data_IF_492274002877
#
_entry.id   IF_492274002877
#
_cell.length_a   1.000
_cell.length_b   1.000
_cell.length_c   1.000
_cell.angle_alpha   90.00
_cell.angle_beta   90.00
_cell.angle_gamma   90.00
#
_symmetry.space_group_name_H-M   'P 1'
#
loop_
_entity.id
_entity.type
_entity.pdbx_description
1 polymer ?
#
# COMPACT_ATOMS: atom_id res chain seq x y z
N UNK A 1 48.26 13.51 22.31
CA UNK A 1 46.74 13.67 22.54
C UNK A 1 46.10 12.78 21.68
N UNK A 2 46.18 10.99 21.59
CA UNK A 2 45.68 10.52 21.00
C UNK A 2 44.68 9.94 21.75
N UNK A 3 43.25 10.63 22.05
CA UNK A 3 42.34 9.84 23.25
C UNK A 3 41.46 9.07 21.64
N UNK A 4 41.40 7.61 22.39
CA UNK A 4 40.71 6.72 20.90
C UNK A 4 39.45 6.74 20.98
N UNK A 5 39.09 7.52 22.07
CA UNK A 5 37.09 7.50 21.85
C UNK A 5 36.79 9.33 20.89
N UNK A 6 38.01 9.57 20.43
CA UNK A 6 38.01 10.26 18.88
C UNK A 6 38.59 10.22 17.79
N UNK A 7 38.95 8.50 17.42
CA UNK A 7 39.03 7.89 16.28
C UNK A 7 37.67 7.65 15.72
N UNK A 8 37.58 8.53 14.57
CA UNK A 8 35.96 8.51 13.78
C UNK A 8 36.85 7.33 13.00
N UNK A 9 36.24 6.25 12.91
CA UNK A 9 36.19 5.18 12.45
C UNK A 9 35.69 5.65 11.21
N UNK A 10 35.92 5.82 10.24
CA UNK A 10 35.33 6.40 9.27
C UNK A 10 35.35 5.15 8.08
N UNK A 11 34.36 4.36 7.27
CA UNK A 11 34.05 3.59 6.95
C UNK A 11 34.01 4.62 5.39
N UNK A 12 35.48 4.28 4.62
CA UNK A 12 35.94 5.05 3.62
C UNK A 12 35.20 4.37 2.39
N UNK A 13 34.86 2.98 2.36
CA UNK A 13 34.25 2.32 1.34
C UNK A 13 32.26 2.94 1.07
N UNK A 14 32.21 3.18 2.31
CA UNK A 14 30.54 3.86 2.12
C UNK A 14 30.57 5.00 1.71
N UNK A 15 31.38 5.98 2.31
CA UNK A 15 31.92 7.14 1.55
C UNK A 15 32.16 7.29 0.67
N UNK A 16 32.56 6.51 -0.33
CA UNK A 16 33.22 6.22 -1.59
C UNK A 16 31.85 6.31 -2.43
N UNK A 17 31.32 5.19 -1.54
CA UNK A 17 29.98 4.87 -2.62
C UNK A 17 28.94 6.34 -2.67
N UNK A 18 28.21 6.21 -1.60
CA UNK A 18 27.55 7.77 -0.98
C UNK A 18 28.09 8.71 -1.94
N UNK A 19 29.30 9.07 -2.14
CA UNK A 19 29.85 10.22 -2.78
C UNK A 19 30.03 10.34 -3.89
N UNK A 20 30.37 8.66 -4.68
CA UNK A 20 30.00 8.33 -6.23
C UNK A 20 28.19 9.21 -6.75
N UNK A 21 27.51 8.10 -6.15
CA UNK A 21 25.66 8.30 -6.21
C UNK A 21 25.34 9.69 -6.07
N UNK A 22 25.66 10.14 -5.37
CA UNK A 22 25.34 12.44 -4.87
C UNK A 22 26.08 13.13 -6.09
N UNK A 23 27.41 12.32 -6.75
CA UNK A 23 27.38 13.19 -8.07
C UNK A 23 27.31 12.51 -9.08
N UNK A 24 25.95 11.35 -8.61
CA UNK A 24 25.65 11.46 -10.07
C UNK A 24 27.19 10.23 -11.15
N UNK A 25 27.93 9.84 -10.48
CA UNK A 25 29.40 9.10 -11.13
C UNK A 25 28.95 7.84 -11.44
N UNK A 26 28.60 7.63 -12.75
CA UNK A 26 27.67 5.83 -13.03
C UNK A 26 28.95 5.47 -13.01
N UNK A 27 30.60 5.83 -13.51
CA UNK A 27 31.95 5.38 -13.61
C UNK A 27 32.26 4.96 -12.57
N UNK A 28 32.21 5.50 -11.61
CA UNK A 28 33.15 5.38 -10.44
C UNK A 28 32.01 4.64 -9.50
N UNK A 29 30.77 5.05 -9.33
CA UNK A 29 29.39 3.90 -9.00
C UNK A 29 29.52 2.49 -9.52
N UNK A 30 29.79 2.35 -11.16
CA UNK A 30 30.29 0.75 -11.32
C UNK A 30 31.41 -0.01 -11.07
N UNK A 31 32.21 0.62 -10.49
CA UNK A 31 33.60 -0.11 -10.12
C UNK A 31 33.65 -0.34 -8.93
N UNK A 32 32.78 0.79 -8.17
CA UNK A 32 32.89 0.28 -6.41
C UNK A 32 31.49 -0.46 -6.40
N UNK A 33 29.83 -0.62 -7.04
CA UNK A 33 29.59 -1.73 -7.11
C UNK A 33 30.10 -3.03 -6.40
N UNK A 34 30.99 -3.47 -7.89
CA UNK A 34 31.44 -4.85 -7.71
C UNK A 34 31.99 -5.36 -6.64
N UNK A 35 32.44 -4.51 -5.51
CA UNK A 35 32.87 -5.37 -4.20
C UNK A 35 32.48 -4.62 -3.14
N UNK A 36 30.90 -4.03 -3.46
CA UNK A 36 30.32 -3.31 -1.91
C UNK A 36 28.63 -3.55 -2.70
N UNK A 37 28.20 -3.92 -1.89
CA UNK A 37 26.20 -3.95 -1.37
C UNK A 37 25.69 -2.35 -1.95
N UNK A 38 24.79 -2.36 -2.83
CA UNK A 38 24.23 -0.71 -2.89
C UNK A 38 23.52 -0.94 -1.63
N UNK A 39 23.12 -1.27 -0.51
CA UNK A 39 22.73 -1.11 0.49
C UNK A 39 22.94 -0.83 1.73
N UNK A 40 24.59 -0.94 1.43
CA UNK A 40 25.35 0.17 2.36
C UNK A 40 24.59 1.19 3.40
N UNK A 41 24.95 1.45 4.33
CA UNK A 41 24.16 2.36 4.97
C UNK A 41 25.10 3.40 5.97
N UNK A 42 25.23 4.98 5.68
CA UNK A 42 25.77 5.63 6.43
C UNK A 42 25.66 5.66 7.73
N UNK A 43 25.96 5.50 8.82
CA UNK A 43 25.85 5.32 10.43
C UNK A 43 25.30 6.40 11.10
N UNK A 44 25.62 7.75 9.97
CA UNK A 44 25.26 8.95 10.87
C UNK A 44 23.57 9.51 10.66
N UNK A 45 23.74 9.12 9.09
CA UNK A 45 22.31 9.79 8.51
C UNK A 45 21.14 8.74 7.94
N UNK A 46 21.87 7.16 7.97
CA UNK A 46 21.09 6.53 7.83
C UNK A 46 20.71 6.57 6.26
N UNK A 47 21.73 7.30 5.33
CA UNK A 47 21.44 7.24 3.79
C UNK A 47 22.28 5.88 3.06
N UNK A 48 21.61 5.46 2.32
CA UNK A 48 22.20 4.81 1.18
C UNK A 48 22.42 5.21 0.16
N UNK A 49 23.21 4.40 -1.02
CA UNK A 49 23.78 5.38 -2.40
C UNK A 49 22.44 5.55 -3.03
N UNK A 50 21.35 5.34 -2.75
CA UNK A 50 20.10 5.79 -3.47
C UNK A 50 19.08 7.17 -2.52
N UNK A 51 19.09 6.99 -1.83
CA UNK A 51 19.06 7.88 -1.11
C UNK A 51 19.48 9.26 -0.88
N UNK A 52 21.09 9.08 -1.10
CA UNK A 52 22.77 10.42 -1.29
C UNK A 52 22.03 10.48 -2.80
N UNK A 53 22.08 9.75 -3.69
CA UNK A 53 21.39 10.08 -5.35
C UNK A 53 20.27 11.33 -5.51
N UNK A 54 19.30 10.66 -4.86
CA UNK A 54 18.03 11.66 -4.95
C UNK A 54 18.25 12.75 -4.03
N UNK A 55 18.59 12.98 -3.03
CA UNK A 55 18.92 13.97 -1.93
C UNK A 55 20.08 14.98 -2.83
N UNK A 56 20.97 14.48 -3.70
CA UNK A 56 21.59 15.50 -3.94
C UNK A 56 20.72 16.34 -5.44
N UNK A 57 20.09 15.79 -5.71
CA UNK A 57 18.98 16.58 -6.30
C UNK A 57 18.12 17.75 -5.89
N UNK A 58 18.11 17.85 -4.29
CA UNK A 58 17.66 19.03 -3.98
C UNK A 58 17.54 20.27 -4.65
N UNK A 59 16.54 21.03 -4.86
CA UNK A 59 16.16 22.57 -5.35
C UNK A 59 17.14 23.69 -4.91
N UNK A 60 18.04 24.47 -5.19
CA UNK A 60 18.38 25.47 -4.74
C UNK A 60 17.75 26.39 -4.09
N UNK A 61 17.49 26.82 -2.94
CA UNK A 61 16.59 27.44 -2.28
C UNK A 61 16.28 28.90 -3.29
N UNK A 62 15.06 29.40 -3.42
CA UNK A 62 14.86 30.51 -4.26
C UNK A 62 15.48 31.99 -3.57
N UNK A 63 16.12 32.09 -3.98
CA UNK A 63 17.09 33.43 -3.66
C UNK A 63 16.36 34.49 -3.69
N UNK A 64 16.05 35.08 -2.31
CA UNK A 64 15.27 36.50 -1.83
C UNK A 64 15.74 37.68 -2.30
N UNK A 65 16.40 37.69 -3.76
CA UNK A 65 16.70 39.31 -4.31
C UNK A 65 16.32 38.94 -5.61
N UNK A 66 14.95 38.15 -6.22
CA UNK A 66 14.70 38.88 -7.30
C UNK A 66 13.32 39.73 -6.89
N UNK A 67 13.55 40.68 -6.38
CA UNK A 67 13.37 41.57 -5.82
C UNK A 67 14.19 43.27 -6.32
N UNK A 68 13.33 43.25 -8.25
CA UNK A 68 13.41 44.81 -8.48
C UNK A 68 13.56 44.83 -9.67
N UNK A 69 12.79 45.83 -10.48
CA UNK A 69 12.21 46.57 -10.63
C UNK A 69 10.93 46.86 -11.92
N UNK A 70 10.06 47.17 -11.75
CA UNK A 70 8.98 48.09 -12.72
C UNK A 70 8.69 48.12 -13.90
N UNK A 71 7.19 47.94 -14.21
CA UNK A 71 6.59 48.29 -15.50
C UNK A 71 5.32 48.15 -15.41
N UNK A 72 4.21 49.26 -14.71
CA UNK A 72 3.09 48.93 -14.56
C UNK A 72 2.27 48.75 -16.08
N UNK A 73 1.05 48.12 -16.36
CA UNK A 73 -0.14 48.12 -16.17
C UNK A 73 -0.75 47.14 -16.43
N UNK A 74 -1.88 47.28 -15.82
CA UNK A 74 -3.28 46.16 -15.82
C UNK A 74 -3.76 45.16 -17.41
N UNK A 75 -4.55 44.19 -16.44
CA UNK A 75 -5.31 43.60 -17.09
C UNK A 75 -5.23 42.34 -17.42
N UNK A 76 -6.58 41.14 -16.52
CA UNK A 76 -6.96 40.06 -16.37
C UNK A 76 -6.78 38.82 -16.51
N UNK A 77 -7.09 38.03 -15.85
CA UNK A 77 -7.00 36.87 -14.69
C UNK A 77 -6.47 35.48 -16.24
N UNK A 78 -5.45 34.78 -15.58
CA UNK A 78 -5.44 33.33 -16.12
C UNK A 78 -4.83 32.60 -14.54
N UNK A 79 -5.09 31.67 -13.62
CA UNK A 79 -4.60 30.78 -12.94
C UNK A 79 -4.06 29.54 -13.49
N UNK A 80 -2.80 30.14 -14.37
CA UNK A 80 -2.03 28.69 -14.85
C UNK A 80 -0.35 29.20 -13.85
N UNK A 81 -0.25 28.02 -12.87
CA UNK A 81 1.01 28.51 -12.11
C UNK A 81 1.74 28.01 -13.63
N UNK A 82 2.50 28.79 -14.08
CA UNK A 82 3.56 28.41 -14.84
C UNK A 82 4.38 27.79 -14.19
N UNK A 83 4.66 26.51 -14.53
CA UNK A 83 5.96 25.45 -14.22
C UNK A 83 6.89 26.09 -15.10
N UNK A 84 8.00 27.10 -14.94
CA UNK A 84 8.97 27.19 -15.38
C UNK A 84 9.57 26.04 -15.61
N UNK A 85 9.81 26.05 -17.04
CA UNK A 85 10.71 24.62 -17.81
C UNK A 85 11.82 24.45 -17.01
N UNK A 86 12.60 23.39 -16.76
CA UNK A 86 13.15 23.18 -16.07
C UNK A 86 14.92 23.60 -17.39
N UNK A 87 15.68 24.68 -16.58
CA UNK A 87 16.65 24.74 -17.54
C UNK A 87 17.36 23.63 -17.99
N UNK A 88 18.44 23.71 -18.69
CA UNK A 88 19.01 22.65 -19.70
C UNK A 88 19.79 22.18 -18.73
N UNK A 89 20.52 22.79 -17.47
CA UNK A 89 21.40 22.23 -16.97
C UNK A 89 20.47 21.63 -16.04
N UNK A 90 19.34 22.25 -15.20
CA UNK A 90 19.09 20.59 -14.58
C UNK A 90 18.13 19.64 -14.99
N UNK A 91 17.68 19.37 -16.55
CA UNK A 91 17.70 18.54 -17.08
C UNK A 91 18.52 17.53 -17.37
N UNK A 92 20.00 18.18 -17.76
CA UNK A 92 21.18 17.39 -17.36
C UNK A 92 21.09 16.15 -16.38
N UNK A 93 21.48 17.52 -15.21
CA UNK A 93 21.30 16.89 -13.87
C UNK A 93 19.99 15.54 -13.35
N UNK A 94 19.05 15.42 -13.26
CA UNK A 94 17.65 14.82 -13.32
C UNK A 94 17.76 13.64 -14.39
N UNK A 95 18.73 13.95 -15.63
CA UNK A 95 18.86 12.90 -16.77
C UNK A 95 20.33 11.70 -16.01
N UNK A 96 20.97 12.51 -15.03
CA UNK A 96 21.90 11.88 -14.65
C UNK A 96 21.62 10.96 -13.30
N UNK A 97 20.71 11.66 -12.80
CA UNK A 97 20.11 11.09 -11.54
C UNK A 97 19.39 9.47 -12.18
N UNK A 98 18.89 9.94 -12.98
CA UNK A 98 17.62 8.86 -13.57
C UNK A 98 18.58 7.94 -13.88
N UNK A 99 19.92 7.95 -14.39
CA UNK A 99 20.42 6.62 -14.59
C UNK A 99 21.37 5.71 -13.86
N UNK A 100 21.62 6.94 -12.61
CA UNK A 100 22.04 6.66 -11.37
C UNK A 100 21.36 5.95 -10.22
N UNK A 101 20.09 6.33 -10.55
CA UNK A 101 19.45 5.29 -9.65
C UNK A 101 18.96 3.68 -10.04
N UNK A 102 18.45 3.98 -12.10
CA UNK A 102 18.48 2.53 -12.23
C UNK A 102 19.24 1.80 -12.14
N UNK A 103 20.71 2.12 -12.08
CA UNK A 103 22.07 1.63 -11.88
C UNK A 103 21.44 0.74 -10.27
N UNK A 104 21.90 1.69 -9.26
CA UNK A 104 21.71 1.26 -8.19
C UNK A 104 20.09 0.07 -8.19
N UNK A 105 19.50 0.72 -8.86
CA UNK A 105 18.23 -0.84 -8.58
C UNK A 105 18.70 -2.00 -9.24
N UNK A 106 19.71 -1.73 -10.65
CA UNK A 106 19.98 -3.02 -11.30
C UNK A 106 21.14 -4.11 -10.10
N UNK A 107 21.63 -3.28 -9.38
CA UNK A 107 22.43 -3.81 -7.98
C UNK A 107 21.71 -4.19 -7.02
N UNK A 108 20.17 -4.11 -6.95
CA UNK A 108 20.13 -4.85 -5.50
C UNK A 108 19.48 -3.57 -4.98
N UNK A 109 19.74 -2.19 -4.88
CA UNK A 109 19.47 -1.14 -4.25
C UNK A 109 18.10 -1.36 -3.39
N UNK A 110 17.76 -1.28 -2.27
CA UNK A 110 16.32 -1.06 -1.72
C UNK A 110 15.52 -0.18 -1.46
N UNK A 111 14.52 -0.11 -2.10
CA UNK A 111 13.28 0.90 -2.37
C UNK A 111 12.68 1.56 -1.57
N UNK A 112 12.68 0.86 0.21
CA UNK A 112 12.16 1.17 1.15
C UNK A 112 12.73 1.09 1.98
N UNK A 113 14.41 1.20 2.08
CA UNK A 113 14.97 1.44 3.54
C UNK A 113 14.77 2.95 3.81
N UNK A 114 15.13 2.91 5.73
CA UNK A 114 14.41 4.02 5.85
C UNK A 114 16.26 5.07 6.39
N UNK A 115 15.97 6.12 5.79
CA UNK A 115 17.24 7.12 6.65
C UNK A 115 16.93 6.94 8.90
N UNK A 116 17.68 7.78 9.12
CA UNK A 116 17.08 8.17 10.64
C UNK A 116 16.27 9.47 10.77
N UNK A 117 15.63 9.79 9.68
CA UNK A 117 14.33 10.58 10.18
C UNK A 117 13.32 9.80 9.41
N UNK A 118 13.11 8.34 9.48
CA UNK A 118 11.91 7.56 9.21
C UNK A 118 12.28 7.84 7.37
N UNK A 119 12.21 8.85 6.43
CA UNK A 119 12.18 8.47 5.34
C UNK A 119 12.89 7.66 4.51
N UNK A 120 11.87 7.10 3.09
CA UNK A 120 12.89 6.06 2.21
C UNK A 120 13.21 7.00 1.12
N UNK A 121 14.02 6.52 -0.06
CA UNK A 121 14.38 7.10 -0.66
C UNK A 121 13.00 8.03 -1.76
N UNK A 122 12.16 7.28 -1.87
CA UNK A 122 10.78 8.01 -2.44
C UNK A 122 10.32 8.83 -1.50
N UNK A 123 10.14 8.90 -0.73
CA UNK A 123 9.69 9.90 0.51
C UNK A 123 10.77 11.30 0.16
N UNK A 124 12.25 11.43 0.40
CA UNK A 124 13.15 12.17 -0.44
C UNK A 124 12.03 12.70 -1.85
N UNK A 125 12.36 12.09 -2.65
CA UNK A 125 12.11 12.29 -4.34
C UNK A 125 10.74 13.21 -3.82
N UNK A 126 9.43 12.53 -3.43
CA UNK A 126 8.65 13.37 -3.40
C UNK A 126 8.46 14.36 -2.43
N UNK A 127 9.27 14.49 -1.33
CA UNK A 127 9.72 15.97 -0.62
C UNK A 127 9.76 17.09 -1.53
N UNK A 128 10.97 16.71 -2.55
CA UNK A 128 11.36 17.60 -3.21
C UNK A 128 11.07 18.01 -4.75
N UNK A 129 9.62 16.90 -5.06
CA UNK A 129 8.76 17.21 -6.32
C UNK A 129 9.45 16.39 -7.27
N UNK A 130 10.35 15.89 -7.02
CA UNK A 130 11.22 14.86 -7.97
C UNK A 130 10.31 13.90 -8.66
N UNK A 131 9.16 14.30 -9.59
CA UNK A 131 8.14 13.30 -10.42
C UNK A 131 8.79 11.67 -10.87
N UNK A 132 9.82 12.24 -11.83
CA UNK A 132 10.31 11.20 -12.24
C UNK A 132 11.17 10.35 -11.42
N UNK A 133 11.90 10.92 -10.34
CA UNK A 133 12.63 9.81 -9.66
C UNK A 133 11.84 8.99 -8.41
N UNK A 134 10.48 9.91 -8.34
CA UNK A 134 9.61 8.95 -7.21
C UNK A 134 9.09 8.26 -7.92
N UNK A 135 8.76 8.27 -9.31
CA UNK A 135 8.29 7.01 -10.04
C UNK A 135 8.97 6.23 -9.87
N UNK A 136 10.60 6.02 -10.65
CA UNK A 136 11.03 4.94 -10.36
C UNK A 136 11.37 3.91 -8.83
N UNK A 137 11.59 4.90 -7.92
CA UNK A 137 11.08 4.29 -6.79
C UNK A 137 10.31 3.27 -6.22
N UNK A 138 8.49 4.03 -6.87
CA UNK A 138 7.48 3.33 -7.00
C UNK A 138 7.20 1.84 -8.01
N UNK A 139 8.21 2.15 -8.91
CA UNK A 139 7.94 0.79 -9.76
C UNK A 139 9.18 0.14 -9.70
N UNK A 140 9.99 0.14 -8.50
CA UNK A 140 11.17 -0.65 -8.15
C UNK A 140 10.14 -1.00 -7.15
N UNK A 141 9.59 -0.95 -6.32
CA UNK A 141 8.53 -1.08 -4.86
C UNK A 141 7.75 -2.34 -5.88
N UNK A 142 7.07 -2.09 -7.14
CA UNK A 142 6.20 -2.57 -7.74
C UNK A 142 6.53 -3.97 -8.13
N UNK A 143 7.97 -3.85 -8.61
CA UNK A 143 8.66 -4.93 -9.15
C UNK A 143 9.26 -5.99 -8.38
N UNK A 144 9.95 -5.49 -6.91
CA UNK A 144 9.97 -6.18 -5.63
C UNK A 144 8.39 -7.20 -5.14
N UNK A 145 7.87 -6.18 -5.35
CA UNK A 145 6.38 -6.68 -4.59
C UNK A 145 6.10 -7.89 -5.05
N UNK A 146 5.84 -7.88 -7.01
CA UNK A 146 5.37 -8.97 -7.60
C UNK A 146 6.33 -10.02 -8.03
N UNK A 147 7.76 -9.88 -7.56
CA UNK A 147 8.99 -10.91 -7.64
C UNK A 147 8.35 -11.75 -6.36
N UNK A 148 8.03 -11.25 -5.14
CA UNK A 148 8.06 -11.63 -3.51
C UNK A 148 6.86 -12.25 -4.05
N UNK A 149 5.75 -11.94 -4.19
CA UNK A 149 4.77 -12.69 -4.26
C UNK A 149 4.65 -14.20 -5.47
N UNK A 150 5.28 -14.27 -6.36
CA UNK A 150 5.55 -15.26 -7.03
C UNK A 150 7.04 -15.78 -6.33
N UNK A 151 7.65 -15.87 -6.04
CA UNK A 151 8.79 -16.64 -4.49
C UNK A 151 8.23 -17.32 -3.57
N UNK A 152 6.94 -16.97 -3.41
CA UNK A 152 6.03 -17.41 -2.39
C UNK A 152 5.15 -18.47 -2.56
N UNK A 153 4.80 -18.42 -3.84
CA UNK A 153 4.15 -19.20 -4.42
C UNK A 153 4.57 -20.34 -5.54
N UNK A 154 6.28 -20.18 -5.35
CA UNK A 154 7.33 -21.23 -5.72
C UNK A 154 7.34 -22.23 -5.06
N UNK A 155 6.71 -23.59 -5.18
CA UNK A 155 7.16 -24.73 -4.28
C UNK A 155 7.97 -25.22 -5.74
N UNK A 156 9.48 -25.42 -5.74
CA UNK A 156 10.58 -26.31 -5.83
C UNK A 156 9.58 -27.96 -6.52
N UNK A 157 9.67 -28.21 -7.89
CA UNK A 157 9.37 -28.95 -8.59
C UNK A 157 10.14 -30.11 -7.50
N UNK A 158 9.58 -31.08 -6.78
CA UNK A 158 9.49 -32.32 -6.51
C UNK A 158 10.08 -33.30 -7.65
N UNK A 159 11.63 -33.51 -7.95
CA UNK A 159 11.76 -34.18 -8.52
C UNK A 159 11.14 -36.26 -8.17
N UNK A 160 10.08 -36.37 -8.82
CA UNK A 160 9.43 -37.37 -8.30
C UNK A 160 9.01 -38.31 -9.70
N UNK A 161 10.33 -39.10 -10.21
CA UNK A 161 10.32 -40.50 -11.03
C UNK A 161 11.46 -41.42 -10.86
N UNK A 162 11.48 -42.49 -9.88
CA UNK A 162 11.62 -43.81 -10.61
C UNK A 162 13.34 -43.82 -9.92
N UNK A 163 12.85 -45.06 -8.88
CA UNK A 163 13.94 -46.04 -8.37
C UNK A 163 15.20 -46.40 -9.85
N UNK A 164 16.47 -46.21 -9.91
CA UNK A 164 17.63 -47.48 -9.34
C UNK A 164 18.93 -46.86 -9.62
N UNK A 165 19.70 -47.57 -8.28
CA UNK A 165 21.06 -47.57 -8.59
C UNK A 165 21.80 -47.15 -9.99
N UNK A 166 23.39 -46.38 -9.46
CA UNK A 166 24.67 -46.84 -9.31
C UNK A 166 25.34 -45.48 -8.25
N UNK A 167 26.41 -45.65 -7.51
CA UNK A 167 27.78 -44.43 -7.75
C UNK A 167 28.71 -43.94 -8.59
N UNK A 168 28.33 -42.59 -8.31
CA UNK A 168 29.61 -42.16 -8.46
C UNK A 168 29.87 -40.70 -7.68
N UNK A 169 30.69 -40.71 -6.76
CA UNK A 169 30.44 -38.78 -6.62
C UNK A 169 31.44 -38.13 -7.60
N UNK A 170 31.23 -36.63 -7.79
CA UNK A 170 31.73 -35.45 -7.48
C UNK A 170 30.95 -34.55 -7.27
N UNK A 171 32.11 -33.64 -6.43
CA UNK A 171 31.67 -32.44 -5.22
C UNK A 171 31.32 -31.30 -6.85
N UNK A 172 30.23 -30.12 -6.83
CA UNK A 172 30.57 -29.05 -6.89
C UNK A 172 29.28 -28.19 -7.31
N UNK A 173 28.41 -27.48 -5.96
CA UNK A 173 27.33 -27.06 -6.37
C UNK A 173 27.44 -26.19 -5.10
N UNK A 174 28.65 -24.82 -5.58
CA UNK A 174 28.28 -23.41 -4.83
C UNK A 174 28.58 -22.58 -5.67
N UNK A 175 27.07 -22.37 -6.46
CA UNK A 175 27.13 -20.96 -7.07
C UNK A 175 25.57 -21.06 -7.17
N UNK A 176 24.37 -21.02 -6.41
CA UNK A 176 22.86 -20.75 -7.03
C UNK A 176 22.06 -20.07 -5.43
N UNK A 177 22.94 -20.12 -3.99
CA UNK A 177 22.23 -19.87 -2.70
C UNK A 177 22.68 -18.20 -2.78
N UNK A 178 23.28 -17.79 -2.73
CA UNK A 178 23.55 -16.66 -2.37
C UNK A 178 23.02 -15.09 -2.72
N UNK A 179 22.27 -15.41 -4.48
CA UNK A 179 21.44 -14.39 -5.04
C UNK A 179 20.01 -14.24 -3.98
N UNK A 180 19.79 -15.33 -3.77
CA UNK A 180 18.45 -15.42 -3.16
C UNK A 180 18.20 -14.54 -1.66
N UNK A 181 19.30 -14.72 -0.99
CA UNK A 181 19.35 -13.99 0.37
C UNK A 181 19.41 -12.16 0.73
N UNK A 182 19.95 -12.06 -0.44
CA UNK A 182 19.90 -10.08 -0.80
C UNK A 182 18.73 -9.54 -1.17
N UNK A 183 17.83 -10.61 -1.39
CA UNK A 183 16.55 -10.31 -1.97
C UNK A 183 15.73 -10.44 -0.91
N UNK A 184 15.82 -11.43 0.64
CA UNK A 184 15.15 -11.60 1.26
C UNK A 184 15.42 -10.32 2.38
N UNK A 185 16.10 -9.91 2.56
CA UNK A 185 16.39 -8.79 3.76
C UNK A 185 15.77 -6.88 2.95
N UNK A 186 14.49 -7.06 2.41
CA UNK A 186 13.59 -5.78 2.55
C UNK A 186 13.01 -5.95 3.96
N UNK A 187 13.59 -5.09 4.89
CA UNK A 187 12.62 -5.00 6.16
C UNK A 187 11.77 -4.47 6.43
N UNK A 188 10.75 -5.38 5.49
CA UNK A 188 9.02 -5.30 5.67
C UNK A 188 9.08 -5.58 7.39
N UNK A 189 8.53 -4.62 8.13
CA UNK A 189 8.84 -4.70 9.46
C UNK A 189 7.77 -5.90 9.83
N UNK A 190 8.28 -6.77 10.52
CA UNK A 190 7.82 -7.55 11.50
C UNK A 190 6.02 -6.95 11.79
N UNK A 191 5.10 -7.52 11.06
CA UNK A 191 3.61 -7.14 11.67
C UNK A 191 3.30 -6.92 13.36
N UNK A 192 2.50 -6.35 13.81
CA UNK A 192 2.41 -6.16 14.86
C UNK A 192 1.19 -7.28 15.69
N UNK A 193 2.26 -8.18 16.57
CA UNK A 193 1.43 -9.32 16.88
C UNK A 193 -0.04 -9.07 17.39
N UNK A 194 -0.06 -7.66 17.79
CA UNK A 194 -1.67 -7.14 18.48
C UNK A 194 -2.25 -7.18 17.26
N UNK A 195 -2.07 -6.87 16.26
CA UNK A 195 -3.15 -6.77 14.70
C UNK A 195 -3.28 -8.11 14.18
N UNK A 196 -2.60 -9.63 14.78
CA UNK A 196 -3.11 -10.58 14.09
C UNK A 196 -4.24 -10.79 14.60
N UNK A 197 -4.82 -11.66 13.66
CA UNK A 197 -6.57 -12.00 13.79
C UNK A 197 -6.75 -13.25 14.71
N UNK A 198 -5.68 -13.74 15.29
CA UNK A 198 -6.65 -14.81 16.57
C UNK A 198 -6.17 -13.62 17.79
N UNK A 199 -5.29 -12.74 18.07
CA UNK A 199 -5.56 -11.44 19.14
C UNK A 199 -6.76 -10.45 18.89
N UNK A 200 -6.80 -10.41 17.76
CA UNK A 200 -8.16 -8.90 17.46
C UNK A 200 -8.95 -9.94 17.80
N UNK A 201 -9.57 -11.00 17.64
CA UNK A 201 -11.08 -11.73 17.97
C UNK A 201 -10.58 -12.33 19.52
N UNK A 202 -9.74 -12.13 20.08
CA UNK A 202 -9.82 -12.89 21.68
C UNK A 202 -9.56 -11.19 22.64
N UNK A 203 -9.55 -10.52 21.53
CA UNK A 203 -9.76 -8.97 21.83
C UNK A 203 -11.13 -8.91 22.82
N UNK A 204 -11.35 -7.52 23.96
CA UNK A 204 -12.44 -6.62 24.22
C UNK A 204 -12.43 -5.36 23.08
N UNK A 205 -13.63 -5.02 22.87
CA UNK A 205 -13.68 -3.93 22.02
C UNK A 205 -14.26 -2.33 23.21
N UNK A 206 -13.48 -1.16 22.82
CA UNK A 206 -13.51 -0.30 23.18
C UNK A 206 -14.87 0.57 22.21
N UNK A 207 -16.08 0.53 22.50
CA UNK A 207 -16.87 1.38 21.39
C UNK A 207 -17.20 2.83 22.20
N UNK A 208 -16.74 3.66 21.42
CA UNK A 208 -16.81 5.09 21.75
C UNK A 208 -18.10 5.55 20.31
N UNK A 209 -18.55 6.88 20.48
CA UNK A 209 -19.46 7.74 19.65
C UNK A 209 -18.49 7.89 17.93
N UNK A 210 -17.26 7.78 18.21
CA UNK A 210 -16.74 7.98 17.06
C UNK A 210 -15.53 7.24 16.34
N UNK A 211 -15.49 5.93 17.28
CA UNK A 211 -14.34 4.83 16.82
C UNK A 211 -14.46 4.18 17.87
N UNK A 212 -14.02 2.68 16.82
CA UNK A 212 -13.47 1.20 18.09
C UNK A 212 -11.94 0.68 18.42
N UNK A 213 -12.15 1.23 19.14
CA UNK A 213 -10.89 0.77 19.60
C UNK A 213 -10.50 -0.82 20.29
N UNK A 214 -9.45 -1.41 19.99
CA UNK A 214 -9.02 -3.16 20.48
C UNK A 214 -8.47 -2.80 21.97
N UNK A 215 -8.23 -4.27 22.29
CA UNK A 215 -7.43 -3.94 23.78
C UNK A 215 -6.34 -3.57 23.62
N UNK A 216 -5.09 -3.07 22.76
CA UNK A 216 -4.07 -2.84 22.78
C UNK A 216 -4.13 -1.30 21.89
N UNK A 217 -5.63 -0.42 21.41
CA UNK A 217 -5.60 0.46 21.52
C UNK A 217 -5.57 0.87 19.81
N UNK A 218 -5.42 -0.18 19.16
CA UNK A 218 -5.46 0.02 17.47
C UNK A 218 -6.81 0.32 17.00
N UNK A 219 -7.01 1.11 16.04
CA UNK A 219 -7.82 1.67 15.62
C UNK A 219 -8.31 0.59 14.74
N UNK A 220 -9.56 0.22 15.12
CA UNK A 220 -10.18 -0.50 13.91
C UNK A 220 -11.62 -0.72 13.23
N UNK A 221 -11.45 0.92 13.49
CA UNK A 221 -12.92 1.55 12.92
C UNK A 221 -13.25 2.89 12.58
N UNK A 222 -12.87 3.95 12.39
CA UNK A 222 -13.45 5.13 12.97
C UNK A 222 -13.96 6.48 12.26
N UNK A 223 -14.76 7.09 12.61
CA UNK A 223 -15.74 7.70 11.99
C UNK A 223 -15.46 8.66 11.07
N UNK A 224 -14.13 9.16 10.97
CA UNK A 224 -13.49 10.13 9.85
C UNK A 224 -13.46 9.40 8.76
N UNK A 225 -13.50 8.00 8.60
CA UNK A 225 -13.62 6.95 7.05
C UNK A 225 -15.34 7.26 6.68
N UNK A 226 -16.42 7.95 7.52
CA UNK A 226 -17.92 8.03 6.59
C UNK A 226 -18.00 8.57 5.50
N UNK A 227 -17.19 9.30 4.88
CA UNK A 227 -17.56 10.11 3.48
C UNK A 227 -16.78 9.35 2.69
N UNK A 228 -15.87 8.24 3.04
CA UNK A 228 -15.50 7.09 2.00
C UNK A 228 -16.23 6.27 1.70
N UNK A 229 -16.93 5.60 3.03
CA UNK A 229 -17.96 4.46 2.99
C UNK A 229 -19.34 4.67 2.18
N UNK A 230 -19.70 6.00 2.42
CA UNK A 230 -20.75 6.09 1.59
C UNK A 230 -20.44 6.58 0.18
N UNK A 231 -19.73 7.01 -0.13
CA UNK A 231 -19.35 7.40 -1.13
C UNK A 231 -19.43 5.50 -2.16
N UNK A 232 -18.38 4.77 -1.51
CA UNK A 232 -18.08 3.66 -1.79
C UNK A 232 -19.53 2.99 -1.95
N UNK A 233 -20.60 3.00 -1.15
CA UNK A 233 -21.88 2.89 -1.18
C UNK A 233 -22.43 3.06 -2.21
N UNK A 234 -22.88 4.80 -2.68
CA UNK A 234 -23.21 5.22 -3.83
C UNK A 234 -22.91 4.35 -5.11
N UNK A 235 -21.93 4.61 -5.21
CA UNK A 235 -20.87 4.10 -6.59
C UNK A 235 -21.04 2.34 -6.79
N UNK A 236 -21.19 1.65 -5.50
CA UNK A 236 -22.04 0.07 -5.47
C UNK A 236 -23.66 -0.02 -5.80
N UNK A 237 -24.07 1.19 -5.21
CA UNK A 237 -25.52 1.09 -5.37
C UNK A 237 -26.46 2.06 -6.08
N UNK A 238 -26.11 2.24 -7.12
CA UNK A 238 -26.73 2.98 -7.98
C UNK A 238 -28.59 3.24 -8.18
N UNK A 239 -28.90 2.14 -7.58
CA UNK A 239 -30.05 1.92 -7.69
C UNK A 239 -30.91 1.25 -6.11
N UNK A 240 -32.14 1.00 -5.96
CA UNK A 240 -32.66 0.17 -4.82
C UNK A 240 -33.12 -1.33 -5.44
N UNK A 241 -33.42 -2.06 -3.99
CA UNK A 241 -33.22 -3.15 -4.49
C UNK A 241 -32.71 -4.34 -4.93
N UNK A 242 -31.14 -3.38 -5.16
CA UNK A 242 -29.91 -4.84 -5.15
C UNK A 242 -30.07 -5.80 -4.20
N UNK A 243 -29.30 -6.85 -4.74
CA UNK A 243 -28.43 -7.70 -3.58
C UNK A 243 -27.44 -7.41 -2.80
N UNK A 244 -26.37 -7.32 -1.66
CA UNK A 244 -25.65 -6.72 -1.05
C UNK A 244 -24.96 -7.41 0.06
N UNK A 245 -24.10 -7.25 -0.12
CA UNK A 245 -22.87 -8.36 0.55
C UNK A 245 -21.87 -7.25 1.11
N UNK A 246 -21.53 -7.13 2.84
CA UNK A 246 -20.68 -6.65 3.79
C UNK A 246 -19.98 -7.31 4.19
N UNK A 247 -18.71 -7.64 4.05
CA UNK A 247 -17.70 -8.38 4.66
C UNK A 247 -16.79 -7.13 5.87
N UNK A 248 -17.28 -6.91 7.30
CA UNK A 248 -16.50 -6.69 8.17
C UNK A 248 -17.99 -5.08 8.37
N UNK A 249 -18.65 -5.96 10.09
CA UNK A 249 -19.95 -4.35 9.91
C UNK A 249 -19.01 -3.31 10.44
N UNK A 250 -18.21 -3.39 11.19
CA UNK A 250 -17.17 -2.23 11.98
C UNK A 250 -18.45 -1.37 12.85
N UNK A 251 -18.76 -0.19 12.47
CA UNK A 251 -19.73 0.55 13.12
C UNK A 251 -21.05 0.62 12.36
N UNK A 252 -21.50 0.01 11.17
CA UNK A 252 -22.46 -0.21 10.64
C UNK A 252 -22.42 0.79 9.07
N UNK A 253 -21.67 1.81 8.99
CA UNK A 253 -21.97 2.93 8.61
C UNK A 253 -22.05 2.34 7.02
N UNK A 254 -21.60 1.33 6.42
CA UNK A 254 -21.83 1.25 4.77
C UNK A 254 -22.98 0.68 4.80
N UNK A 255 -23.52 -0.56 5.80
CA UNK A 255 -24.96 -1.40 6.26
C UNK A 255 -25.98 -0.18 6.32
N UNK A 256 -25.25 0.88 6.99
CA UNK A 256 -26.33 1.95 7.30
C UNK A 256 -26.96 2.59 5.47
N UNK A 257 -26.22 2.64 4.67
CA UNK A 257 -26.59 3.58 3.49
C UNK A 257 -26.53 2.53 3.02
N UNK A 258 -26.12 0.99 2.60
CA UNK A 258 -27.22 0.02 1.78
C UNK A 258 -28.49 -0.15 2.35
N UNK A 259 -28.99 -0.21 3.56
CA UNK A 259 -30.13 -0.31 4.28
C UNK A 259 -30.81 0.72 3.84
N UNK A 260 -30.53 2.26 3.53
CA UNK A 260 -31.62 3.18 2.81
C UNK A 260 -31.87 3.15 1.46
N UNK A 261 -30.99 2.04 0.73
CA UNK A 261 -31.59 2.11 -0.71
C UNK A 261 -32.55 0.68 -0.72
N UNK A 262 -33.14 -0.05 0.34
CA UNK A 262 -33.79 -1.01 0.58
C UNK A 262 -33.56 -2.08 -0.36
N UNK A 263 -33.00 -2.57 0.05
CA UNK A 263 -31.76 -4.27 -0.17
C UNK A 263 -32.94 -5.16 -0.62
N UNK A 264 -32.57 -5.81 -1.75
CA UNK A 264 -33.45 -7.09 -1.96
C UNK A 264 -33.26 -7.83 -0.78
N UNK A 265 -31.59 -8.08 -0.64
CA UNK A 265 -31.03 -8.98 0.38
C UNK A 265 -29.74 -8.15 0.95
N UNK A 266 -29.44 -8.16 2.18
CA UNK A 266 -28.23 -7.88 2.79
C UNK A 266 -27.76 -8.72 3.63
N UNK A 267 -26.51 -9.27 2.90
CA UNK A 267 -25.68 -9.95 3.95
C UNK A 267 -24.76 -9.38 4.52
N UNK A 268 -24.53 -9.90 5.87
CA UNK A 268 -23.27 -8.46 6.56
C UNK A 268 -22.73 -10.07 7.22
N UNK A 269 -21.36 -10.28 6.99
CA UNK A 269 -20.39 -11.50 7.12
C UNK A 269 -19.62 -10.49 8.62
N UNK A 270 -19.61 -11.28 9.94
CA UNK A 270 -18.82 -10.43 11.11
C UNK A 270 -18.65 -11.12 11.61
N UNK A 271 -17.00 -11.07 12.15
CA UNK A 271 -16.33 -12.49 13.21
C UNK A 271 -16.37 -11.84 14.36
N UNK A 272 -16.23 -10.96 14.45
CA UNK A 272 -15.40 -10.09 16.28
C UNK A 272 -17.16 -10.10 17.00
N UNK A 273 -17.00 -11.32 18.42
CA UNK A 273 -18.04 -11.72 19.46
C UNK A 273 -18.29 -10.17 19.81
N UNK A 274 -18.03 -9.08 19.98
CA UNK A 274 -18.65 -7.87 20.48
C UNK A 274 -19.40 -7.08 19.68
N UNK A 275 -18.83 -7.06 17.95
CA UNK A 275 -19.39 -6.35 16.81
C UNK A 275 -20.97 -7.09 17.22
N UNK A 276 -20.88 -8.46 16.79
CA UNK A 276 -22.25 -9.03 16.30
C UNK A 276 -22.63 -8.87 17.91
N UNK A 277 -22.55 -9.02 18.98
CA UNK A 277 -23.41 -8.40 20.23
C UNK A 277 -23.95 -7.11 20.21
N UNK A 278 -23.59 -5.79 19.14
CA UNK A 278 -23.54 -5.19 19.50
C UNK A 278 -24.78 -4.70 17.87
N UNK A 279 -24.55 -5.22 17.11
CA UNK A 279 -25.49 -5.56 16.24
C UNK A 279 -26.77 -6.42 17.04
N UNK A 280 -26.80 -7.29 17.33
CA UNK A 280 -28.04 -7.85 18.00
C UNK A 280 -28.64 -7.24 19.12
N UNK A 281 -28.28 -6.39 19.78
CA UNK A 281 -28.67 -5.19 20.81
C UNK A 281 -29.12 -3.82 19.98
N UNK A 282 -28.67 -3.72 18.82
CA UNK A 282 -29.06 -2.25 18.21
C UNK A 282 -29.95 -3.02 16.28
N UNK A 283 -30.66 -4.35 16.99
CA UNK A 283 -31.70 -4.60 15.87
C UNK A 283 -31.69 -5.10 14.73
N UNK A 284 -29.84 -5.25 14.09
CA UNK A 284 -29.56 -5.88 12.71
C UNK A 284 -30.36 -6.92 12.45
N UNK A 285 -30.59 -7.68 13.02
CA UNK A 285 -30.71 -9.12 12.95
C UNK A 285 -32.45 -8.79 12.35
N UNK A 286 -33.15 -7.86 13.07
CA UNK A 286 -34.77 -7.56 12.50
C UNK A 286 -34.88 -6.93 11.13
N UNK A 287 -33.78 -5.82 10.75
CA UNK A 287 -34.13 -5.15 9.45
C UNK A 287 -34.30 -5.66 8.51
N UNK A 288 -35.27 -5.07 7.36
CA UNK A 288 -35.87 -6.11 6.05
C UNK A 288 -35.00 -6.42 5.29
N UNK A 289 -34.62 -7.93 5.17
CA UNK A 289 -33.73 -8.69 3.62
C UNK A 289 -32.50 -8.48 4.48
N UNK A 290 -32.16 -8.44 5.89
CA UNK A 290 -30.54 -8.32 6.50
C UNK A 290 -30.31 -9.86 7.13
N UNK A 291 -29.59 -10.69 6.73
CA UNK A 291 -28.64 -11.77 6.50
C UNK A 291 -27.09 -11.61 7.90
N UNK A 292 -27.71 -11.69 8.77
CA UNK A 292 -25.80 -11.90 9.41
C UNK A 292 -25.42 -12.90 9.83
N UNK A 293 -24.62 -13.39 9.03
CA UNK A 293 -23.25 -14.44 8.99
C UNK A 293 -22.34 -14.43 10.14
N UNK A 294 -22.41 -14.93 11.15
CA UNK A 294 -21.08 -15.03 12.46
C UNK A 294 -20.23 -16.01 12.09
N UNK A 295 -19.04 -15.39 12.08
CA UNK A 295 -18.27 -15.96 11.32
C UNK A 295 -16.83 -15.47 10.94
N UNK A 296 -16.20 -16.03 10.57
CA UNK A 296 -14.94 -15.42 9.90
C UNK A 296 -15.37 -15.34 8.30
N UNK A 297 -14.71 -14.56 7.33
CA UNK A 297 -15.34 -14.47 5.82
C UNK A 297 -14.55 -16.20 4.88
N UNK A 298 -13.68 -16.22 5.38
CA UNK A 298 -13.02 -17.34 5.40
C UNK A 298 -13.78 -19.17 5.16
N UNK A 299 -14.75 -19.09 6.49
CA UNK A 299 -15.74 -19.95 6.65
C UNK A 299 -16.67 -19.65 6.05
N UNK A 300 -17.41 -18.30 5.82
CA UNK A 300 -18.55 -18.21 5.64
C UNK A 300 -18.77 -18.03 3.83
N UNK A 301 -17.51 -17.46 3.30
CA UNK A 301 -17.69 -16.79 2.04
C UNK A 301 -17.36 -18.66 0.83
N UNK A 302 -16.89 -19.46 1.11
CA UNK A 302 -16.76 -20.62 0.37
C UNK A 302 -18.49 -21.00 0.14
N UNK A 303 -19.03 -21.45 1.65
CA UNK A 303 -20.11 -21.47 1.21
C UNK A 303 -21.64 -21.18 0.98
N UNK A 304 -21.58 -19.68 0.72
CA UNK A 304 -22.03 -18.44 -0.24
C UNK A 304 -21.84 -19.09 -1.46
N UNK A 305 -20.88 -19.01 -2.13
CA UNK A 305 -20.56 -19.88 -3.77
C UNK A 305 -21.04 -20.89 -3.53
N UNK A 306 -20.63 -21.88 -2.67
CA UNK A 306 -21.43 -22.89 -3.04
C UNK A 306 -23.17 -23.04 -3.15
N UNK A 307 -23.68 -22.14 -2.46
CA UNK A 307 -25.19 -21.90 -2.54
C UNK A 307 -25.64 -20.86 -3.85
N UNK A 308 -24.53 -20.87 -4.49
CA UNK A 308 -24.35 -19.95 -5.57
C UNK A 308 -25.67 -18.66 -5.51
N UNK A 309 -24.68 -18.20 -3.70
CA UNK A 309 -25.62 -16.42 -4.15
C UNK A 309 -25.02 -15.76 -4.67
N UNK A 310 -25.50 -14.50 -5.51
CA UNK A 310 -24.63 -13.82 -6.16
C UNK A 310 -25.32 -12.53 -5.93
N UNK A 311 -24.50 -11.77 -5.74
CA UNK A 311 -24.78 -10.10 -4.91
C UNK A 311 -24.52 -9.19 -6.63
N UNK A 312 -25.28 -7.97 -6.38
CA UNK A 312 -25.15 -6.72 -7.30
C UNK A 312 -23.95 -5.66 -6.91
N UNK A 313 -24.29 -5.93 -5.64
CA UNK A 313 -22.98 -4.97 -5.23
C UNK A 313 -22.37 -5.90 -3.82
N UNK A 314 -20.97 -5.41 -3.46
CA UNK A 314 -19.69 -5.94 -2.23
C UNK A 314 -19.09 -5.17 -2.20
N UNK A 315 -18.98 -5.21 -0.67
CA UNK A 315 -17.99 -4.25 -0.14
C UNK A 315 -17.59 -5.30 0.75
N UNK A 316 -15.63 -4.97 0.67
CA UNK A 316 -14.71 -5.70 1.94
C UNK A 316 -14.28 -4.86 2.66
N UNK A 317 -14.24 -4.76 4.02
CA UNK A 317 -13.44 -3.51 4.86
C UNK A 317 -13.63 -4.42 6.44
N UNK A 318 -12.48 -5.51 6.12
CA UNK A 318 -12.35 -6.52 7.12
C UNK A 318 -11.05 -5.74 8.21
N UNK A 319 -10.34 -5.97 9.75
CA UNK A 319 -9.33 -5.46 10.66
C UNK A 319 -8.64 -6.52 10.65
N UNK A 320 -7.30 -6.48 10.72
CA UNK A 320 -6.14 -7.59 11.55
C UNK A 320 -6.17 -8.38 10.16
N UNK A 321 -6.11 -8.48 8.65
CA UNK A 321 -5.98 -9.22 7.31
C UNK A 321 -4.61 -8.31 6.69
N UNK A 322 -4.14 -8.83 6.07
CA UNK A 322 -2.87 -8.67 5.04
C UNK A 322 -3.50 -8.50 3.62
N UNK A 323 -2.49 -8.06 2.81
CA UNK A 323 -2.96 -7.84 1.72
C UNK A 323 -2.90 -9.16 0.78
N UNK A 324 -2.47 -10.47 1.34
CA UNK A 324 -2.78 -11.55 0.51
C UNK A 324 -4.32 -12.06 1.00
N UNK A 325 -4.93 -11.91 2.06
CA UNK A 325 -6.17 -11.97 2.36
C UNK A 325 -7.12 -11.07 1.34
N UNK A 326 -6.98 -9.96 0.87
CA UNK A 326 -7.56 -9.55 0.16
C UNK A 326 -7.65 -9.93 -1.47
N UNK A 327 -6.50 -9.91 -1.49
CA UNK A 327 -6.20 -10.83 -2.63
C UNK A 327 -7.01 -12.02 -3.28
N UNK A 328 -6.73 -12.90 -2.39
CA UNK A 328 -7.22 -14.11 -2.30
C UNK A 328 -9.26 -14.11 -2.33
N UNK A 329 -9.65 -12.86 -1.43
CA UNK A 329 -11.43 -12.48 -1.41
C UNK A 329 -11.27 -12.47 -2.91
N UNK A 330 -10.96 -11.41 -3.61
CA UNK A 330 -10.89 -10.77 -4.78
C UNK A 330 -10.91 -12.33 -6.28
N UNK A 331 -9.75 -12.77 -5.99
CA UNK A 331 -9.50 -13.40 -7.07
C UNK A 331 -10.34 -14.93 -6.61
N UNK A 332 -10.50 -15.36 -6.11
CA UNK A 332 -10.91 -16.80 -5.60
C UNK A 332 -12.92 -16.87 -5.78
N UNK A 333 -13.09 -16.17 -4.75
CA UNK A 333 -14.75 -15.60 -4.60
C UNK A 333 -15.40 -14.71 -4.78
N UNK A 334 -14.96 -13.46 -5.09
CA UNK A 334 -15.62 -12.21 -5.74
C UNK A 334 -16.17 -12.33 -6.91
N UNK A 335 -15.10 -13.24 -7.80
CA UNK A 335 -15.37 -13.85 -9.23
C UNK A 335 -16.53 -15.52 -9.22
N UNK A 336 -16.65 -15.77 -8.08
CA UNK A 336 -18.09 -16.69 -7.79
C UNK A 336 -19.39 -15.81 -7.42
N UNK A 337 -19.11 -14.89 -6.33
CA UNK A 337 -20.61 -14.41 -6.12
C UNK A 337 -20.29 -12.97 -6.39
N UNK A 338 -20.41 -12.13 -7.40
CA UNK A 338 -20.71 -11.19 -8.06
C UNK A 338 -21.46 -11.41 -9.40
N UNK A 339 -22.68 -10.98 -9.27
CA UNK A 339 -23.54 -11.09 -10.47
C UNK A 339 -23.20 -10.60 -11.67
N UNK A 340 -22.79 -11.22 -12.99
CA UNK A 340 -22.24 -10.32 -13.91
C UNK A 340 -23.07 -9.83 -15.04
N UNK A 341 -24.26 -10.32 -14.56
CA UNK A 341 -25.86 -9.68 -14.93
C UNK A 341 -26.73 -8.85 -14.45
N UNK A 342 -25.93 -8.79 -13.06
CA UNK A 342 -26.67 -7.79 -12.18
C UNK A 342 -26.60 -6.20 -12.28
N UNK A 343 -27.29 -5.66 -11.37
CA UNK A 343 -26.73 -3.63 -11.87
C UNK A 343 -28.44 -3.32 -12.25
N UNK A 344 -28.23 -2.01 -12.70
CA UNK A 344 -29.74 -1.27 -12.68
C UNK A 344 -29.62 -1.60 -14.02
N UNK A 345 -28.89 -2.07 -15.10
CA UNK A 345 -29.00 -2.09 -16.75
C UNK A 345 -29.10 -3.02 -17.25
N UNK A 346 -28.25 -4.43 -16.17
CA UNK A 346 -27.61 -5.77 -16.74
C UNK A 346 -26.14 -5.60 -16.81
N UNK A 347 -25.46 -4.49 -16.28
CA UNK A 347 -23.93 -3.84 -16.95
C UNK A 347 -23.48 -4.67 -15.98
N UNK A 348 -23.69 -6.20 -14.61
CA UNK A 348 -22.45 -6.79 -14.05
C UNK A 348 -23.03 -5.67 -12.49
N UNK A 349 -22.97 -6.42 -11.97
CA UNK A 349 -22.33 -5.92 -9.98
C UNK A 349 -21.01 -4.88 -10.05
N UNK A 350 -21.04 -4.38 -8.65
CA UNK A 350 -19.93 -4.04 -8.46
C UNK A 350 -19.18 -4.35 -7.27
N UNK A 351 -17.88 -4.80 -6.93
CA UNK A 351 -16.83 -4.47 -5.82
C UNK A 351 -16.71 -3.46 -5.68
N UNK A 352 -16.00 -3.04 -4.07
CA UNK A 352 -15.15 -2.15 -3.12
C UNK A 352 -15.12 -2.58 -2.10
N UNK A 353 -13.72 -1.73 -1.70
CA UNK A 353 -13.29 -2.49 -0.44
C UNK A 353 -12.00 -1.52 0.03
N UNK A 354 -12.44 -1.05 1.57
CA UNK A 354 -10.64 0.15 1.71
C UNK A 354 -9.88 -0.43 1.12
N UNK A 355 -9.36 0.65 1.04
CA UNK A 355 -7.85 0.43 0.23
C UNK A 355 -6.75 1.63 1.32
N UNK A 356 -6.76 0.98 2.11
CA UNK A 356 -5.77 1.14 3.37
C UNK A 356 -4.00 1.23 3.26
N UNK A 357 -4.05 0.02 2.21
CA UNK A 357 -2.70 -0.51 2.56
C UNK A 357 -1.16 0.54 1.90
N UNK A 358 -0.49 0.30 3.09
CA UNK A 358 0.60 1.30 3.05
C UNK A 358 0.44 2.62 2.99
N UNK A 359 -0.79 3.14 3.72
CA UNK A 359 -1.46 4.79 3.60
C UNK A 359 -0.46 5.14 5.13
N UNK A 360 0.28 4.67 5.56
CA UNK A 360 1.44 5.30 6.76
C UNK A 360 2.35 5.82 6.27
N UNK A 361 2.52 5.74 4.65
CA UNK A 361 3.34 6.13 3.85
C UNK A 361 3.09 6.35 2.13
N UNK A 362 3.33 7.76 1.92
CA UNK A 362 2.90 8.08 0.69
C UNK A 362 3.46 6.99 -0.38
N UNK A 363 4.78 6.85 -0.61
CA UNK A 363 5.22 5.59 -1.61
C UNK A 363 4.96 4.34 -1.50
N UNK A 364 4.50 3.88 -0.09
CA UNK A 364 4.16 2.27 -0.09
C UNK A 364 2.87 2.18 -0.36
N UNK A 365 2.12 3.43 -0.26
CA UNK A 365 0.26 3.31 -0.70
C UNK A 365 0.55 2.95 -2.27
N UNK A 366 1.05 4.21 -3.00
CA UNK A 366 1.17 4.01 -4.44
C UNK A 366 1.86 2.89 -4.84
N UNK A 367 2.49 2.48 -4.30
CA UNK A 367 3.20 1.08 -4.63
C UNK A 367 2.40 -0.25 -4.35
N UNK A 368 1.36 -0.14 -3.75
CA UNK A 368 -0.04 -1.13 -3.42
C UNK A 368 -1.33 -0.63 -4.30
N UNK A 369 -1.15 0.59 -4.67
CA UNK A 369 -2.26 0.66 -5.57
C UNK A 369 -2.05 0.15 -6.81
N UNK A 370 -0.80 0.59 -7.47
CA UNK A 370 -0.33 -0.26 -8.43
C UNK A 370 -0.71 -1.82 -8.66
N UNK A 371 -0.14 -2.60 -7.79
CA UNK A 371 -0.25 -4.10 -6.87
C UNK A 371 -1.80 -4.69 -7.43
N UNK A 372 -2.38 -3.03 -6.47
CA UNK A 372 -3.83 -4.15 -6.23
C UNK A 372 -4.75 -3.70 -7.82
N UNK A 373 -4.28 -3.07 -8.36
CA UNK A 373 -4.89 -2.62 -9.53
C UNK A 373 -4.51 -3.94 -10.62
N UNK A 374 -3.31 -4.15 -10.40
CA UNK A 374 -2.63 -5.01 -11.43
C UNK A 374 -3.32 -6.74 -10.94
N UNK A 375 -3.55 -7.08 -9.89
CA UNK A 375 -3.80 -8.34 -9.33
C UNK A 375 -5.60 -8.23 -9.70
N UNK A 376 -6.29 -7.12 -9.82
CA UNK A 376 -8.01 -6.93 -9.78
C UNK A 376 -7.56 -7.26 -11.32
N UNK A 377 -6.80 -6.59 -11.94
CA UNK A 377 -6.73 -6.79 -13.83
C UNK A 377 -6.45 -8.62 -14.01
N UNK A 378 -6.01 -8.97 -13.41
CA UNK A 378 -5.42 -10.32 -13.29
C UNK A 378 -6.85 -11.45 -13.43
N UNK A 379 -7.33 -11.05 -12.26
CA UNK A 379 -8.48 -11.81 -11.77
C UNK A 379 -9.86 -11.61 -12.71
N UNK A 380 -9.72 -10.36 -13.53
CA UNK A 380 -10.80 -10.59 -14.88
C UNK A 380 -11.64 -9.31 -13.97
N UNK A 381 -11.20 -8.03 -13.59
CA UNK A 381 -12.03 -6.83 -13.28
C UNK A 381 -11.02 -5.74 -13.85
N UNK A 382 -11.65 -4.80 -14.23
CA UNK A 382 -11.01 -3.40 -14.64
C UNK A 382 -12.03 -2.58 -13.45
N UNK A 383 -10.71 -1.93 -12.85
CA UNK A 383 -10.73 -1.05 -11.49
C UNK A 383 -10.79 0.90 -11.76
N UNK A 384 -11.72 1.51 -11.68
CA UNK A 384 -11.82 2.92 -11.33
C UNK A 384 -11.41 3.51 -10.08
N UNK A 385 -10.35 4.35 -9.89
CA UNK A 385 -9.79 4.67 -9.09
C UNK A 385 -10.62 6.33 -8.79
N UNK A 386 -11.67 6.67 -7.50
CA UNK A 386 -11.52 8.05 -7.74
C UNK A 386 -11.30 8.83 -6.34
N UNK A 387 -10.25 9.60 -6.57
CA UNK A 387 -9.53 10.67 -6.08
C UNK A 387 -9.88 11.49 -4.13
N UNK A 388 -10.32 11.12 -3.18
CA UNK A 388 -11.02 11.45 -2.05
C UNK A 388 -10.00 12.48 -1.14
N UNK A 389 -10.31 13.86 -0.82
CA UNK A 389 -9.29 14.21 -0.25
C UNK A 389 -9.83 13.85 1.48
N UNK A 390 -8.73 13.73 2.26
CA UNK A 390 -9.52 12.87 3.36
C UNK A 390 -8.33 14.38 4.17
N UNK A 391 -9.10 15.25 5.48
CA UNK A 391 -8.82 15.83 6.20
C UNK A 391 -7.78 15.94 7.10
N UNK A 392 -7.36 16.65 7.76
CA UNK A 392 -6.01 16.91 8.61
C UNK A 392 -6.25 16.14 9.89
N UNK A 393 -6.26 14.31 9.56
CA UNK A 393 -6.72 13.50 10.98
C UNK A 393 -6.13 13.97 11.94
N UNK A 394 -4.39 14.27 12.15
CA UNK A 394 -3.68 14.76 13.09
C UNK A 394 -3.96 16.31 13.70
N UNK A 395 -4.82 17.27 13.06
CA UNK A 395 -5.34 18.30 13.55
C UNK A 395 -6.55 18.43 14.26
N UNK A 396 -7.40 17.10 13.66
CA UNK A 396 -8.51 16.69 14.12
C UNK A 396 -8.80 16.26 15.47
N UNK A 397 -7.55 15.87 15.86
CA UNK A 397 -7.09 14.10 17.11
C UNK A 397 -7.72 13.24 16.97
N UNK A 398 -7.91 12.46 15.97
CA UNK A 398 -8.22 11.21 15.50
C UNK A 398 -7.56 10.03 16.07
N UNK A 399 -5.86 10.57 16.01
CA UNK A 399 -4.89 9.91 16.75
C UNK A 399 -4.82 9.85 18.47
N UNK A 400 -5.88 10.77 18.53
CA UNK A 400 -5.88 10.83 20.70
C UNK A 400 -5.75 9.91 21.09
N UNK A 401 -4.69 9.12 21.49
CA UNK A 401 -4.99 7.86 22.61
C UNK A 401 -5.41 6.00 21.46
N UNK A 402 -4.67 6.28 20.05
CA UNK A 402 -4.87 5.43 19.05
C UNK A 402 -3.22 4.81 19.20
N UNK A 403 -3.00 3.56 19.40
CA UNK A 403 -1.72 2.54 19.34
C UNK A 403 -0.59 3.57 18.24
N UNK A 404 -1.43 3.16 16.99
CA UNK A 404 -0.72 3.36 15.58
C UNK A 404 -1.95 4.27 14.57
N UNK A 405 -1.05 5.45 13.79
CA UNK A 405 -1.98 5.92 12.54
C UNK A 405 -1.64 4.89 11.34
N UNK A 406 -3.14 4.59 10.87
CA UNK A 406 -2.90 3.21 10.15
C UNK A 406 -2.74 4.41 8.88
N UNK A 407 -3.59 5.96 8.76
CA UNK A 407 -3.53 6.86 7.94
C UNK A 407 -2.83 7.84 7.93
N UNK A 408 -1.67 8.38 6.79
CA UNK A 408 -1.17 9.60 6.91
C UNK A 408 -1.44 10.39 5.75
N UNK A 409 -2.33 9.91 4.90
CA UNK A 409 -1.95 10.95 3.43
C UNK A 409 -2.97 11.40 3.12
N UNK A 410 -2.86 12.52 1.94
CA UNK A 410 -4.04 13.68 1.88
C UNK A 410 -5.08 13.12 1.09
N UNK A 411 -4.87 12.22 0.23
CA UNK A 411 -5.87 11.80 -0.38
C UNK A 411 -5.72 10.07 -0.55
N UNK A 412 -7.42 9.57 -0.41
CA UNK A 412 -7.67 8.57 -0.47
C UNK A 412 -8.01 8.00 -1.99
N UNK A 413 -7.95 6.85 -2.34
CA UNK A 413 -7.77 6.13 -4.02
C UNK A 413 -8.88 5.32 -3.52
N UNK A 414 -10.13 5.34 -3.91
CA UNK A 414 -11.58 5.14 -3.25
C UNK A 414 -11.85 4.67 -4.91
N UNK A 415 -11.78 2.15 -4.46
CA UNK A 415 -11.38 1.40 -5.59
C UNK A 415 -13.39 1.11 -6.07
N UNK A 416 -13.55 1.24 -6.91
CA UNK A 416 -14.77 0.61 -8.13
C UNK A 416 -14.22 -0.41 -9.09
N UNK A 417 -14.70 -1.40 -8.82
CA UNK A 417 -14.38 -2.92 -9.38
C UNK A 417 -15.51 -3.26 -10.41
N UNK A 418 -15.23 -3.61 -11.62
CA UNK A 418 -16.50 -4.26 -12.22
C UNK A 418 -15.91 -5.59 -13.16
N UNK A 419 -16.19 -6.27 -13.43
CA UNK A 419 -15.89 -7.32 -14.89
C UNK A 419 -15.66 -7.07 -16.17
N UNK A 420 -14.33 -6.99 -16.34
CA UNK A 420 -13.79 -6.61 -17.68
C UNK A 420 -15.33 -6.85 -19.01
N UNK A 421 -15.45 -6.16 -19.84
CA UNK A 421 -16.17 -6.40 -20.52
C UNK A 421 -15.66 -6.31 -22.18
#
# INVERSE_FOLDING_TARGET
MDDPAFAVETDLATQSLLLAAANHDIRALRDLLRNTSANIQDTETGFTPLHAAIAACEPDAPSEDTKQVNGHTNGVASNGVAVEEPNEQRKQELEAAVKTIKLLFENGAIWNDLDVNGETPGCIAHRLGLQELYELCVDAGVRAELLLSRLDEYQPLGDDDSDEEEEEEEENDADVTEAADDVNNANLAEGDETTQQPNYLASNLTFDRNRILDDADNGVMMQWESKLMKRSAELLTPSSGLRMLNVGHGMGIIDGVFQQKAPKSHHIIEAHPDVLKRMKEQGWNENPGVVVHEGRWQDIVPDLVDKGELFDAIYFDTFAEDYKALREFFTEYVIGLLDPAGGPDGQGGKFGFFNGMGADRQVCYDVYNKIVELDLFEAGFDTEFETISVPDLDAEGEWEGVRRKYWVLENYKLPTCSFIG
#
